data_IF_521165127996
#
_entry.id   IF_521165127996
#
_cell.length_a   1.000
_cell.length_b   1.000
_cell.length_c   1.000
_cell.angle_alpha   90.00
_cell.angle_beta   90.00
_cell.angle_gamma   90.00
#
_symmetry.space_group_name_H-M   'P 1'
#
loop_
_entity.id
_entity.type
_entity.pdbx_description
1 polymer ?
#
# COMPACT_ATOMS: atom_id res chain seq x y z
N UNK A 1 -23.12 -5.84 -54.68
CA UNK A 1 -22.33 -7.15 -54.17
C UNK A 1 -22.89 -8.10 -54.60
N UNK A 2 -22.07 -9.03 -54.62
CA UNK A 2 -22.45 -10.62 -54.85
C UNK A 2 -23.27 -11.03 -53.90
N UNK A 3 -24.49 -12.20 -54.14
CA UNK A 3 -24.95 -12.59 -52.52
C UNK A 3 -24.07 -13.52 -51.79
N UNK A 4 -23.18 -14.39 -52.02
CA UNK A 4 -22.52 -14.75 -51.33
C UNK A 4 -21.36 -13.85 -50.54
N UNK A 5 -21.16 -12.86 -50.64
CA UNK A 5 -20.65 -11.53 -49.90
C UNK A 5 -21.00 -11.10 -48.71
N UNK A 6 -22.66 -11.45 -48.91
CA UNK A 6 -23.80 -10.73 -48.09
C UNK A 6 -24.38 -12.08 -46.95
N UNK A 7 -23.82 -12.96 -47.60
CA UNK A 7 -24.56 -14.73 -46.81
C UNK A 7 -22.86 -14.55 -45.37
N UNK A 8 -21.49 -14.45 -46.18
CA UNK A 8 -20.31 -14.33 -45.33
C UNK A 8 -20.55 -12.94 -44.25
N UNK A 9 -21.19 -12.33 -45.09
CA UNK A 9 -21.00 -10.81 -43.70
C UNK A 9 -21.87 -11.47 -42.94
N UNK A 10 -23.29 -11.71 -43.28
CA UNK A 10 -24.51 -12.05 -42.11
C UNK A 10 -23.74 -13.19 -40.78
N UNK A 11 -22.78 -14.11 -41.50
CA UNK A 11 -22.44 -15.41 -40.82
C UNK A 11 -21.60 -14.80 -39.39
N UNK A 12 -20.28 -13.64 -40.43
CA UNK A 12 -19.12 -12.60 -39.46
C UNK A 12 -20.19 -12.21 -38.25
N UNK A 13 -21.24 -11.56 -38.68
CA UNK A 13 -21.67 -10.99 -37.78
C UNK A 13 -22.80 -11.74 -36.63
N UNK A 14 -23.46 -13.01 -36.94
CA UNK A 14 -23.84 -13.89 -35.86
C UNK A 14 -22.69 -14.49 -35.52
N UNK A 15 -21.67 -14.70 -35.60
CA UNK A 15 -20.38 -15.09 -34.20
C UNK A 15 -20.09 -14.07 -33.66
N UNK A 16 -20.10 -12.49 -34.10
CA UNK A 16 -19.91 -11.49 -33.61
C UNK A 16 -20.80 -11.39 -32.09
N UNK A 17 -22.63 -11.56 -32.56
CA UNK A 17 -23.62 -11.53 -31.44
C UNK A 17 -23.65 -12.76 -30.51
N UNK A 18 -22.70 -14.10 -31.02
CA UNK A 18 -22.95 -14.79 -30.32
C UNK A 18 -21.60 -14.82 -29.53
N UNK A 19 -20.47 -14.40 -30.15
CA UNK A 19 -19.37 -14.04 -28.92
C UNK A 19 -19.72 -12.99 -27.52
N UNK A 20 -20.66 -11.64 -27.97
CA UNK A 20 -20.81 -10.92 -27.25
C UNK A 20 -21.71 -11.60 -26.33
N UNK A 21 -22.99 -12.51 -26.49
CA UNK A 21 -23.70 -12.98 -25.49
C UNK A 21 -23.13 -13.92 -24.88
N UNK A 22 -21.91 -14.53 -25.20
CA UNK A 22 -21.31 -15.53 -24.39
C UNK A 22 -20.41 -14.94 -23.41
N UNK A 23 -19.92 -13.67 -23.98
CA UNK A 23 -18.62 -12.69 -22.82
C UNK A 23 -19.88 -12.35 -22.15
N UNK A 24 -21.25 -12.32 -21.90
CA UNK A 24 -22.12 -11.06 -21.54
C UNK A 24 -22.53 -12.66 -20.16
N UNK A 25 -22.70 -13.51 -20.43
CA UNK A 25 -23.27 -14.24 -20.06
C UNK A 25 -21.81 -15.44 -18.65
N UNK A 26 -20.47 -15.31 -19.33
CA UNK A 26 -19.70 -15.44 -18.35
C UNK A 26 -19.47 -14.73 -16.87
N UNK A 27 -19.53 -13.31 -17.77
CA UNK A 27 -19.84 -11.91 -16.62
C UNK A 27 -20.66 -11.91 -15.56
N UNK A 28 -21.77 -12.26 -16.14
CA UNK A 28 -23.39 -12.69 -14.93
C UNK A 28 -22.56 -13.53 -14.21
N UNK A 29 -22.47 -14.91 -14.82
CA UNK A 29 -22.34 -16.05 -13.83
C UNK A 29 -21.07 -15.78 -12.97
N UNK A 30 -20.21 -15.48 -12.96
CA UNK A 30 -18.85 -14.87 -12.62
C UNK A 30 -17.87 -16.56 -12.04
N UNK A 31 -18.51 -17.16 -12.95
CA UNK A 31 -17.44 -18.64 -12.38
C UNK A 31 -18.37 -19.77 -11.92
N UNK A 32 -19.84 -19.62 -11.98
CA UNK A 32 -20.19 -20.20 -11.23
C UNK A 32 -21.36 -20.88 -12.53
N UNK A 33 -21.86 -22.03 -12.14
CA UNK A 33 -23.06 -23.35 -13.04
C UNK A 33 -24.40 -21.63 -13.11
N UNK A 34 -24.87 -21.42 -12.14
CA UNK A 34 -25.77 -20.80 -12.02
C UNK A 34 -25.48 -19.51 -12.05
N UNK A 35 -26.75 -18.57 -12.86
CA UNK A 35 -26.70 -17.21 -12.23
C UNK A 35 -26.46 -16.50 -10.71
N UNK A 36 -25.71 -15.98 -10.62
CA UNK A 36 -25.89 -15.27 -8.94
C UNK A 36 -27.29 -14.58 -8.77
N UNK A 37 -28.14 -15.09 -7.68
CA UNK A 37 -29.08 -14.63 -7.31
C UNK A 37 -29.26 -13.95 -6.30
N UNK A 38 -30.08 -13.20 -5.55
CA UNK A 38 -29.44 -12.52 -4.00
C UNK A 38 -30.49 -13.66 -3.03
N UNK A 39 -29.78 -14.23 -2.67
CA UNK A 39 -30.18 -14.45 -1.43
C UNK A 39 -31.46 -13.94 -0.05
N UNK A 40 -31.26 -12.95 -0.14
CA UNK A 40 -31.71 -12.15 0.89
C UNK A 40 -33.37 -11.65 -0.09
N UNK A 41 -34.54 -12.09 1.00
CA UNK A 41 -35.36 -11.48 0.26
C UNK A 41 -36.36 -10.45 0.59
N UNK A 42 -36.19 -9.87 -0.76
CA UNK A 42 -36.95 -8.16 -1.02
C UNK A 42 -35.90 -7.24 -0.50
N UNK A 43 -34.93 -7.50 -0.90
CA UNK A 43 -33.43 -6.50 -0.41
C UNK A 43 -34.03 -5.13 -0.50
N UNK A 44 -34.56 -4.29 -1.60
CA UNK A 44 -34.57 -2.99 -1.26
C UNK A 44 -36.13 -2.82 -0.75
N UNK A 45 -35.80 -1.22 -0.33
CA UNK A 45 -37.18 -0.75 0.80
C UNK A 45 -37.86 -0.70 -0.35
N UNK A 46 -37.77 -0.02 -1.92
CA UNK A 46 -38.71 0.07 -2.40
C UNK A 46 -39.66 -1.04 -2.70
N UNK A 47 -39.55 -2.18 -3.11
CA UNK A 47 -39.73 -3.77 -3.17
C UNK A 47 -40.89 -3.85 -2.01
N UNK A 48 -40.41 -3.47 -0.49
CA UNK A 48 -41.62 -3.50 0.30
C UNK A 48 -42.42 -2.79 0.70
N UNK A 49 -42.08 -1.45 0.11
CA UNK A 49 -42.96 -0.25 0.35
C UNK A 49 -44.14 -0.12 -0.48
N UNK A 50 -43.77 -0.37 -2.04
CA UNK A 50 -44.79 -0.10 -3.26
C UNK A 50 -45.96 -1.64 -3.67
N UNK A 51 -45.23 -2.56 -2.79
CA UNK A 51 -46.49 -3.91 -2.53
C UNK A 51 -46.58 -3.86 -1.52
N UNK A 52 -47.91 -4.52 -0.38
CA UNK A 52 -47.66 -4.60 0.87
C UNK A 52 -47.38 -5.98 0.63
N UNK A 53 -46.57 -6.44 1.55
CA UNK A 53 -45.98 -7.55 1.77
C UNK A 53 -47.06 -8.97 1.93
N UNK A 54 -47.10 -10.02 1.38
CA UNK A 54 -47.80 -11.12 1.55
C UNK A 54 -47.46 -11.91 2.77
N UNK A 55 -48.64 -12.35 3.82
CA UNK A 55 -47.23 -13.01 5.02
C UNK A 55 -46.43 -13.92 4.55
N UNK A 56 -46.96 -14.63 3.40
CA UNK A 56 -45.43 -15.68 2.92
C UNK A 56 -43.85 -14.90 3.18
N UNK A 57 -43.81 -13.82 2.53
CA UNK A 57 -42.88 -13.26 2.14
C UNK A 57 -42.54 -12.43 3.78
N UNK A 58 -43.42 -11.61 4.54
CA UNK A 58 -42.81 -11.20 5.92
C UNK A 58 -42.30 -12.43 6.53
N UNK A 59 -42.85 -14.06 6.60
CA UNK A 59 -42.44 -14.81 7.27
C UNK A 59 -40.96 -15.22 6.95
N UNK A 60 -40.88 -15.14 5.49
CA UNK A 60 -39.07 -14.85 4.76
C UNK A 60 -38.20 -14.47 5.27
N UNK A 61 -38.54 -12.72 5.23
CA UNK A 61 -37.88 -12.02 6.16
C UNK A 61 -37.57 -11.96 7.43
N UNK A 62 -38.53 -12.11 8.05
CA UNK A 62 -38.23 -12.68 9.88
C UNK A 62 -37.52 -13.71 9.73
N UNK A 63 -37.50 -14.86 8.97
CA UNK A 63 -36.43 -16.07 9.32
C UNK A 63 -34.84 -15.29 9.05
N UNK A 64 -34.90 -14.29 7.30
CA UNK A 64 -33.65 -14.08 7.17
C UNK A 64 -33.11 -12.96 8.27
N UNK A 65 -33.83 -12.50 9.28
CA UNK A 65 -33.02 -11.39 9.90
C UNK A 65 -32.95 -11.88 11.22
N UNK A 66 -33.50 -13.01 11.52
CA UNK A 66 -33.52 -14.10 12.36
C UNK A 66 -32.12 -14.88 12.22
N UNK A 67 -31.63 -15.64 10.88
CA UNK A 67 -30.73 -16.34 10.54
C UNK A 67 -29.11 -15.13 10.51
N UNK A 68 -29.31 -13.77 10.81
CA UNK A 68 -28.28 -13.27 10.66
C UNK A 68 -28.09 -12.67 12.15
N UNK A 69 -28.63 -13.80 12.94
CA UNK A 69 -27.75 -13.41 14.37
C UNK A 69 -27.12 -14.32 14.56
N UNK A 70 -25.86 -13.67 15.04
CA UNK A 70 -24.57 -15.02 15.35
C UNK A 70 -24.78 -15.67 16.83
N UNK A 71 -24.38 -16.86 16.28
CA UNK A 71 -23.88 -17.82 17.67
C UNK A 71 -23.22 -17.29 18.72
N UNK A 72 -23.43 -17.49 20.15
CA UNK A 72 -23.15 -16.60 21.03
C UNK A 72 -21.62 -16.70 21.31
N UNK A 73 -20.87 -18.29 20.32
CA UNK A 73 -19.43 -18.90 20.59
C UNK A 73 -18.96 -17.62 19.46
N UNK A 74 -19.40 -17.09 18.43
CA UNK A 74 -18.83 -16.54 17.98
C UNK A 74 -18.66 -15.00 18.12
N UNK A 75 -17.38 -14.08 18.16
CA UNK A 75 -16.85 -14.53 16.41
C UNK A 75 -15.37 -15.81 16.97
N UNK A 76 -14.83 -16.77 16.75
CA UNK A 76 -14.38 -17.68 16.46
C UNK A 76 -12.50 -17.48 16.05
N UNK A 77 -11.99 -17.06 16.48
CA UNK A 77 -10.63 -16.71 16.14
C UNK A 77 -9.85 -17.97 15.39
N UNK A 78 -10.04 -18.85 14.07
CA UNK A 78 -9.84 -19.82 13.59
C UNK A 78 -7.61 -19.37 12.60
N UNK A 79 -7.09 -20.21 13.48
CA UNK A 79 -5.72 -19.75 13.13
C UNK A 79 -5.47 -20.64 11.30
N UNK A 80 -6.13 -21.34 11.25
CA UNK A 80 -5.74 -21.94 9.95
C UNK A 80 -6.54 -21.21 9.00
N UNK A 81 -7.18 -20.79 8.74
CA UNK A 81 -8.48 -19.76 7.98
C UNK A 81 -7.06 -18.94 7.52
N UNK A 82 -5.80 -18.00 8.47
CA UNK A 82 -5.69 -16.77 8.02
C UNK A 82 -4.03 -17.45 7.95
N UNK A 83 -3.81 -17.88 6.38
CA UNK A 83 -2.38 -18.28 6.11
C UNK A 83 -1.44 -16.93 5.83
N UNK A 84 -0.36 -16.30 6.85
CA UNK A 84 0.22 -15.49 7.04
C UNK A 84 1.71 -15.95 6.38
N UNK A 85 2.69 -14.86 5.67
CA UNK A 85 4.15 -15.42 5.95
C UNK A 85 4.41 -15.72 6.93
N UNK A 86 5.50 -16.05 6.84
CA UNK A 86 6.23 -16.31 8.02
C UNK A 86 6.94 -14.93 9.05
N UNK A 87 7.51 -13.86 8.19
CA UNK A 87 7.71 -12.55 8.54
C UNK A 87 6.38 -11.90 8.71
N UNK A 88 5.33 -12.48 8.93
CA UNK A 88 4.40 -11.16 9.32
C UNK A 88 3.78 -12.42 10.15
N UNK A 89 4.10 -13.51 10.48
CA UNK A 89 3.68 -14.09 11.92
C UNK A 89 4.23 -13.62 12.73
N UNK A 90 6.04 -13.82 12.56
CA UNK A 90 6.76 -13.33 13.54
C UNK A 90 6.64 -11.47 13.97
N UNK A 91 6.37 -10.75 12.93
CA UNK A 91 6.31 -9.40 13.58
C UNK A 91 4.85 -9.51 14.22
N UNK A 92 3.62 -9.87 13.64
CA UNK A 92 1.96 -9.64 14.05
C UNK A 92 2.72 -10.18 15.67
N UNK A 93 2.70 -11.58 16.07
CA UNK A 93 2.97 -12.15 17.31
C UNK A 93 3.40 -11.43 18.05
N UNK A 94 4.47 -10.10 17.77
CA UNK A 94 4.85 -9.40 18.95
C UNK A 94 3.65 -8.33 18.97
N UNK A 95 3.21 -7.55 18.12
CA UNK A 95 2.18 -6.72 18.55
C UNK A 95 1.10 -7.50 18.90
N UNK A 96 0.49 -8.66 18.42
CA UNK A 96 -0.91 -9.52 18.73
C UNK A 96 -0.46 -9.56 20.64
N UNK A 97 0.54 -9.68 21.01
CA UNK A 97 0.89 -9.86 22.22
C UNK A 97 0.78 -8.65 23.60
N UNK A 98 1.18 -7.15 22.50
CA UNK A 98 1.20 -5.80 23.23
C UNK A 98 -0.29 -5.33 23.09
N UNK A 99 -1.22 -6.21 22.49
CA UNK A 99 -2.69 -5.76 21.68
C UNK A 99 -3.10 -6.52 23.27
N UNK A 100 -2.89 -7.64 23.21
CA UNK A 100 -3.45 -8.64 24.39
C UNK A 100 -3.32 -8.63 25.78
N UNK A 101 -2.23 -7.41 26.24
CA UNK A 101 -2.39 -6.72 27.27
C UNK A 101 -3.33 -5.61 27.69
N UNK A 102 -3.55 -4.79 26.13
CA UNK A 102 -4.14 -3.75 26.40
C UNK A 102 -5.73 -3.93 25.78
N UNK A 103 -6.00 -5.06 25.67
CA UNK A 103 -7.52 -6.00 25.81
C UNK A 103 -8.37 -6.08 26.78
N UNK A 104 -8.67 -5.79 28.07
CA UNK A 104 -8.92 -6.01 29.43
C UNK A 104 -9.35 -4.43 29.39
N UNK A 105 -8.30 -3.65 29.05
CA UNK A 105 -8.60 -1.61 28.73
C UNK A 105 -9.24 -1.57 28.08
N UNK A 106 -9.54 -1.67 26.78
CA UNK A 106 -9.55 -1.32 25.91
C UNK A 106 -10.69 -1.96 24.75
N UNK A 107 -11.47 -3.21 25.57
CA UNK A 107 -12.82 -4.36 25.28
C UNK A 107 -12.37 -4.66 23.83
N UNK A 108 -13.47 -5.51 23.14
CA UNK A 108 -13.29 -6.33 21.80
C UNK A 108 -13.52 -5.71 20.88
N UNK A 109 -13.99 -4.44 20.78
CA UNK A 109 -14.35 -3.46 19.44
C UNK A 109 -13.23 -2.75 19.04
N UNK A 110 -12.13 -2.44 20.17
CA UNK A 110 -11.22 -1.04 19.53
C UNK A 110 -9.74 -1.73 19.84
N UNK A 111 -9.38 -3.13 20.53
CA UNK A 111 -8.51 -4.08 20.27
C UNK A 111 -8.44 -4.83 18.88
N UNK A 112 -8.74 -4.79 17.85
CA UNK A 112 -8.77 -4.99 16.46
C UNK A 112 -8.27 -3.61 15.53
N UNK A 113 -8.47 -2.61 16.48
CA UNK A 113 -8.24 -1.45 15.47
C UNK A 113 -6.59 -0.67 16.16
N UNK A 114 -6.13 -1.43 17.32
CA UNK A 114 -4.79 -0.99 18.01
C UNK A 114 -3.91 -2.08 17.14
N UNK A 115 -4.14 -2.98 17.26
CA UNK A 115 -3.33 -4.09 16.51
C UNK A 115 -2.98 -3.77 15.39
N UNK A 116 -3.59 -3.47 14.39
CA UNK A 116 -3.71 -2.60 13.17
C UNK A 116 -2.72 -1.28 12.96
N UNK A 117 -3.18 -0.22 14.00
CA UNK A 117 -3.07 1.12 13.61
C UNK A 117 -1.35 1.21 14.35
N UNK A 118 -0.48 0.19 15.44
CA UNK A 118 0.15 -0.12 16.31
C UNK A 118 1.59 0.28 15.17
N UNK A 119 1.70 -0.78 14.83
CA UNK A 119 2.59 -1.39 13.88
C UNK A 119 2.68 -0.44 12.99
N UNK A 120 2.21 0.20 12.47
CA UNK A 120 1.66 1.13 11.53
C UNK A 120 2.12 2.49 11.39
N UNK A 121 2.15 2.87 12.41
CA UNK A 121 3.19 3.77 13.45
C UNK A 121 4.08 4.07 13.61
N UNK A 122 4.18 3.14 14.41
CA UNK A 122 5.72 2.73 15.47
C UNK A 122 6.62 2.63 14.69
N UNK A 123 6.53 1.53 13.63
CA UNK A 123 7.75 1.06 12.90
C UNK A 123 8.13 2.39 12.13
N UNK A 124 7.36 2.90 11.39
CA UNK A 124 7.85 3.65 10.64
C UNK A 124 8.46 4.75 11.18
N UNK A 125 7.67 5.09 12.45
CA UNK A 125 7.95 6.48 13.31
C UNK A 125 9.95 6.10 13.50
N UNK A 126 9.98 5.20 14.22
CA UNK A 126 10.86 4.13 14.82
C UNK A 126 12.31 4.50 13.21
N UNK A 127 12.13 3.90 12.61
CA UNK A 127 12.59 3.98 10.72
C UNK A 127 13.34 5.24 10.79
N UNK A 128 12.22 6.28 10.53
CA UNK A 128 12.73 7.49 10.19
C UNK A 128 13.41 8.65 11.07
N UNK A 129 13.16 8.09 12.92
CA UNK A 129 14.09 8.52 13.48
C UNK A 129 15.47 8.27 13.56
N UNK A 130 15.50 6.50 13.11
CA UNK A 130 16.93 6.35 13.00
C UNK A 130 17.31 6.57 11.99
N UNK A 131 16.49 6.39 11.20
CA UNK A 131 17.22 7.23 9.69
C UNK A 131 18.05 8.90 9.91
N UNK A 132 16.96 8.97 10.33
CA UNK A 132 17.76 10.71 10.91
C UNK A 132 18.49 10.98 11.37
N UNK A 133 18.64 10.34 12.53
CA UNK A 133 20.16 10.09 13.15
C UNK A 133 21.26 9.64 12.83
N UNK A 134 21.36 8.70 11.85
CA UNK A 134 22.10 8.17 10.98
C UNK A 134 22.60 9.27 10.30
N UNK A 135 21.74 9.84 9.23
CA UNK A 135 22.48 10.94 8.74
C UNK A 135 22.66 12.42 9.46
N UNK A 136 22.58 12.47 10.39
CA UNK A 136 22.81 13.26 11.32
C UNK A 136 24.31 13.39 11.70
N UNK A 137 24.72 12.36 12.23
CA UNK A 137 25.71 11.81 13.14
C UNK A 137 26.90 11.05 12.64
N UNK A 138 26.13 10.73 11.18
CA UNK A 138 27.16 9.71 10.65
C UNK A 138 27.45 10.06 9.14
N UNK A 139 27.70 11.13 8.93
CA UNK A 139 27.87 11.71 7.74
C UNK A 139 28.93 10.84 6.85
N UNK A 140 29.15 10.73 5.48
CA UNK A 140 30.52 10.23 5.39
C UNK A 140 31.51 11.04 5.10
N UNK A 141 32.32 11.06 5.89
CA UNK A 141 33.55 12.05 5.66
C UNK A 141 34.84 10.97 5.39
N UNK A 142 36.13 11.30 4.67
CA UNK A 142 37.61 10.80 4.15
C UNK A 142 37.71 9.80 5.26
N UNK A 143 37.40 10.47 6.37
CA UNK A 143 38.20 9.39 7.18
C UNK A 143 37.36 8.23 7.80
N UNK A 144 35.96 8.29 7.26
CA UNK A 144 35.07 7.26 7.78
C UNK A 144 35.08 6.20 6.46
N UNK A 145 35.36 6.65 5.54
CA UNK A 145 35.36 5.83 4.39
C UNK A 145 34.15 5.55 3.64
N UNK A 146 33.84 4.27 3.68
CA UNK A 146 32.69 3.86 2.65
C UNK A 146 31.45 3.20 4.05
N UNK A 147 31.96 4.08 5.33
CA UNK A 147 30.55 4.23 6.35
C UNK A 147 30.00 5.30 6.71
N UNK A 148 28.94 5.05 6.82
CA UNK A 148 27.77 6.32 7.16
C UNK A 148 27.09 6.63 5.64
N UNK A 149 26.57 7.65 5.75
CA UNK A 149 25.49 8.60 4.39
C UNK A 149 26.36 9.38 3.74
N UNK A 150 26.31 9.52 2.85
CA UNK A 150 26.65 10.68 1.72
C UNK A 150 25.45 11.31 1.68
N UNK A 151 24.91 12.32 2.37
CA UNK A 151 24.30 13.26 1.99
C UNK A 151 24.64 14.68 1.58
N UNK A 152 24.72 14.82 0.37
CA UNK A 152 24.96 16.29 -0.75
C UNK A 152 24.17 17.26 -0.90
N UNK A 153 24.26 18.45 -0.80
CA UNK A 153 22.94 19.29 -1.22
C UNK A 153 23.84 19.74 -2.71
N UNK A 154 23.29 19.09 -3.75
CA UNK A 154 23.11 19.53 -4.82
C UNK A 154 22.65 20.65 -4.96
N UNK A 155 23.21 21.90 -4.44
CA UNK A 155 22.51 23.10 -4.76
C UNK A 155 23.36 24.19 -5.59
N UNK A 156 23.13 23.50 -6.93
CA UNK A 156 23.32 24.69 -7.92
C UNK A 156 22.45 25.52 -7.88
N UNK A 157 22.85 27.29 -7.65
CA UNK A 157 21.90 28.22 -7.80
C UNK A 157 21.71 28.40 -9.25
N UNK A 158 20.19 28.53 -9.74
CA UNK A 158 19.83 28.34 -10.60
C UNK A 158 19.91 29.78 -11.52
N UNK A 159 21.01 30.24 -12.35
CA UNK A 159 21.00 31.36 -12.51
C UNK A 159 19.90 31.77 -14.17
N UNK A 160 19.33 32.10 -14.07
CA UNK A 160 18.40 33.06 -15.29
C UNK A 160 19.18 33.69 -15.93
N UNK A 161 18.92 34.49 -17.16
CA UNK A 161 18.92 35.49 -17.87
C UNK A 161 18.43 36.70 -17.59
N UNK A 162 19.60 37.43 -17.30
CA UNK A 162 19.48 38.99 -16.50
C UNK A 162 20.19 39.02 -15.15
N UNK A 163 20.61 37.86 -14.60
CA UNK A 163 21.43 37.72 -13.48
C UNK A 163 23.06 38.11 -13.92
N UNK A 164 23.39 39.07 -13.12
CA UNK A 164 25.15 38.98 -13.11
C UNK A 164 25.74 38.14 -13.65
N UNK A 165 25.64 36.88 -13.19
CA UNK A 165 26.61 35.19 -13.31
C UNK A 165 26.22 34.92 -14.55
N UNK A 166 24.95 35.30 -14.94
CA UNK A 166 24.25 34.33 -16.27
C UNK A 166 25.75 35.60 -17.77
N UNK A 167 26.40 33.98 -18.46
CA UNK A 167 25.97 33.10 -18.75
C UNK A 167 26.12 31.71 -18.16
N UNK A 168 27.81 31.97 -17.01
CA UNK A 168 28.29 31.41 -16.66
C UNK A 168 27.69 30.50 -15.48
N UNK A 169 28.12 28.56 -15.41
CA UNK A 169 27.80 28.09 -14.76
C UNK A 169 28.47 28.49 -13.21
N UNK A 170 27.80 28.52 -12.25
CA UNK A 170 28.06 28.80 -10.62
C UNK A 170 29.22 27.67 -10.61
N UNK A 171 30.31 28.02 -9.74
CA UNK A 171 31.80 27.06 -9.40
C UNK A 171 31.18 26.34 -8.07
N UNK A 172 31.57 25.23 -8.67
CA UNK A 172 31.23 24.08 -7.68
C UNK A 172 32.16 24.60 -6.44
N UNK A 173 31.12 25.17 -5.23
CA UNK A 173 31.78 25.42 -3.70
C UNK A 173 32.91 23.77 -3.16
N UNK A 174 32.48 22.91 -3.65
CA UNK A 174 33.26 21.59 -2.86
C UNK A 174 33.09 20.65 -4.09
N UNK A 175 34.34 19.79 -3.81
CA UNK A 175 34.88 18.57 -5.03
C UNK A 175 34.26 17.36 -4.26
N UNK A 176 32.68 17.15 -4.70
CA UNK A 176 32.22 16.10 -4.47
C UNK A 176 33.16 14.43 -4.50
N UNK A 177 34.44 13.98 -5.14
CA UNK A 177 34.85 13.19 -4.87
C UNK A 177 36.50 12.94 -3.68
N UNK A 178 36.24 15.18 -2.89
CA UNK A 178 37.14 15.20 -1.81
C UNK A 178 36.83 14.51 -0.40
N UNK A 179 35.64 14.01 -0.21
CA UNK A 179 34.69 13.75 1.07
C UNK A 179 35.08 14.48 2.23
N UNK A 180 35.50 15.79 2.05
CA UNK A 180 35.96 17.11 3.40
C UNK A 180 37.43 16.37 3.56
N UNK A 181 38.09 16.21 2.37
CA UNK A 181 39.63 15.98 3.14
C UNK A 181 40.09 17.52 2.62
N UNK A 182 39.95 17.87 1.61
CA UNK A 182 40.62 19.78 1.74
C UNK A 182 40.00 20.35 2.91
N UNK A 183 39.31 20.18 3.47
CA UNK A 183 39.07 21.05 4.68
C UNK A 183 39.54 20.47 6.15
N UNK A 184 40.28 19.97 5.94
CA UNK A 184 41.44 19.42 7.36
C UNK A 184 41.94 20.18 7.76
N UNK A 185 41.94 20.51 8.84
CA UNK A 185 42.96 21.02 9.51
C UNK A 185 44.19 20.57 10.16
N UNK A 186 44.63 19.06 10.29
CA UNK A 186 45.38 18.43 11.00
C UNK A 186 46.29 18.26 10.49
N UNK A 187 46.66 18.54 8.99
CA UNK A 187 47.51 18.57 8.07
C UNK A 187 47.95 19.65 7.33
N UNK A 188 47.97 20.98 7.89
CA UNK A 188 47.89 22.25 7.36
C UNK A 188 48.81 22.80 7.90
N UNK A 189 49.72 22.43 8.85
CA UNK A 189 50.64 22.93 9.57
C UNK A 189 52.12 23.21 9.02
N UNK A 190 53.14 24.42 8.97
CA UNK A 190 54.17 24.05 8.49
C UNK A 190 55.06 22.81 9.33
N UNK A 191 54.73 22.18 10.00
CA UNK A 191 55.26 21.00 11.03
C UNK A 191 54.88 19.88 10.16
N UNK A 192 54.42 19.43 8.89
CA UNK A 192 54.23 18.56 8.25
C UNK A 192 55.73 18.37 7.47
N UNK A 193 56.96 17.09 8.10
CA UNK A 193 57.40 16.87 7.28
C UNK A 193 56.78 15.82 6.09
N UNK A 194 56.50 16.52 4.95
CA UNK A 194 56.08 16.37 4.00
C UNK A 194 57.33 15.91 2.92
N UNK A 195 57.75 14.46 3.13
CA UNK A 195 58.84 13.86 2.79
C UNK A 195 59.27 14.70 1.16
N UNK A 196 60.64 14.67 1.01
CA UNK A 196 61.32 14.43 -0.43
C UNK A 196 61.19 15.46 -1.60
N UNK A 197 62.62 16.59 -1.22
CA UNK A 197 62.93 17.11 -2.43
C UNK A 197 63.65 15.68 -3.35
#
# INVERSE_FOLDING_TARGET
>A
MSVDKLDDAIIEMQKQLYKEEYMKELRMRRGGKFYPFNIEPMPTERERLIKPMTDSERALRKQWLDDQKLSPREPVDVPEFTRKNIFRRSYSKFFDGLAGIFRPLLGQKYTPVLRKALPLVLIPYLGICTFWYQIKYSPRTWETGFRGFRVERLRRPVTHPGQPDFPNSPKLEHHFADEGFSDRKIFLGDKLVTSGR
#
